data_IF_800861249750
#
_entry.id   IF_800861249750
#
_cell.length_a   1.000
_cell.length_b   1.000
_cell.length_c   1.000
_cell.angle_alpha   90.00
_cell.angle_beta   90.00
_cell.angle_gamma   90.00
#
_symmetry.space_group_name_H-M   'P 1'
#
loop_
_entity.id
_entity.type
_entity.pdbx_description
1 polymer ?
#
# COMPACT_ATOMS: atom_id res chain seq x y z
N UNK A 1 -20.77 16.88 -2.68
CA UNK A 1 -20.53 15.88 -3.58
C UNK A 1 -20.29 14.58 -2.79
N UNK A 2 -20.80 13.87 -1.93
CA UNK A 2 -19.98 12.98 -0.79
C UNK A 2 -19.79 11.39 -1.89
N UNK A 3 -18.26 11.43 -2.11
CA UNK A 3 -17.74 10.37 -2.91
C UNK A 3 -18.19 9.07 -1.90
N UNK A 4 -19.00 8.36 -2.12
CA UNK A 4 -18.98 6.81 -1.60
C UNK A 4 -17.91 6.33 -1.83
N UNK A 5 -17.13 5.74 -0.80
CA UNK A 5 -15.85 4.62 -1.30
C UNK A 5 -16.42 3.74 -2.25
N UNK A 6 -16.24 3.08 -3.44
CA UNK A 6 -16.50 2.43 -4.23
C UNK A 6 -16.62 1.12 -2.73
N UNK A 7 -17.42 0.19 -2.82
CA UNK A 7 -17.25 -0.83 -2.09
C UNK A 7 -17.13 -1.80 -2.79
N UNK A 8 -15.81 -1.98 -1.79
CA UNK A 8 -14.39 -2.58 -2.64
C UNK A 8 -14.45 -4.04 -1.50
N UNK A 9 -14.68 -4.98 -2.46
CA UNK A 9 -14.92 -6.47 -1.65
C UNK A 9 -13.86 -7.33 -1.81
N UNK A 10 -12.86 -7.06 -1.18
CA UNK A 10 -11.59 -7.95 -1.51
C UNK A 10 -11.79 -9.14 -0.69
N UNK A 11 -11.38 -9.67 -1.80
CA UNK A 11 -11.15 -11.70 -1.66
C UNK A 11 -9.45 -12.16 -0.70
N UNK A 12 -9.75 -12.56 0.20
CA UNK A 12 -8.39 -13.28 1.18
C UNK A 12 -7.30 -13.09 0.11
N UNK A 13 -7.76 -14.09 -1.41
CA UNK A 13 -6.75 -14.33 -1.96
C UNK A 13 -5.92 -13.01 -2.54
N UNK A 14 -6.45 -11.93 -2.75
CA UNK A 14 -6.22 -10.79 -3.13
C UNK A 14 -5.45 -9.99 -2.81
N UNK A 15 -5.72 -10.07 -1.04
CA UNK A 15 -4.79 -9.10 -0.03
C UNK A 15 -3.65 -10.14 0.53
N UNK A 16 -3.80 -11.48 0.19
CA UNK A 16 -2.59 -12.37 0.00
C UNK A 16 -1.73 -12.08 -1.03
N UNK A 17 -2.19 -11.48 -1.69
CA UNK A 17 -0.92 -11.65 -3.36
C UNK A 17 -0.63 -10.04 -3.20
N UNK A 18 -1.65 -9.37 -2.47
CA UNK A 18 -0.72 -8.05 -2.15
C UNK A 18 0.31 -7.48 -1.02
N UNK A 19 0.20 -8.59 -0.43
CA UNK A 19 1.34 -8.83 1.08
C UNK A 19 2.64 -9.72 0.20
N UNK A 20 2.55 -10.33 -0.57
CA UNK A 20 3.44 -11.35 -1.35
C UNK A 20 4.08 -10.38 -1.97
N UNK A 21 3.95 -9.15 -2.33
CA UNK A 21 4.67 -8.15 -3.37
C UNK A 21 6.22 -7.65 -2.70
N UNK A 22 6.05 -7.99 -1.14
CA UNK A 22 6.94 -7.48 -0.75
C UNK A 22 8.36 -8.52 -0.40
N UNK A 23 7.58 -9.69 -0.92
CA UNK A 23 8.70 -10.92 -0.86
C UNK A 23 9.64 -10.26 -2.10
N UNK A 24 9.30 -10.33 -3.13
CA UNK A 24 10.04 -10.29 -4.45
C UNK A 24 10.10 -9.07 -5.62
N UNK A 25 11.09 -7.60 -4.75
CA UNK A 25 10.79 -6.87 -5.37
C UNK A 25 11.30 -6.41 -6.83
N UNK A 26 12.26 -7.31 -7.63
CA UNK A 26 12.53 -7.60 -9.06
C UNK A 26 11.26 -7.95 -9.75
N UNK A 27 10.88 -8.66 -9.18
CA UNK A 27 9.65 -8.81 -10.07
C UNK A 27 7.99 -8.13 -10.10
N UNK A 28 7.94 -7.37 -8.98
CA UNK A 28 6.80 -6.21 -8.55
C UNK A 28 7.34 -5.41 -9.52
N UNK A 29 8.43 -4.55 -10.19
CA UNK A 29 8.73 -3.77 -11.28
C UNK A 29 7.98 -4.31 -12.26
N UNK A 30 7.99 -5.46 -12.70
CA UNK A 30 7.85 -5.95 -14.23
C UNK A 30 6.40 -6.48 -14.32
N UNK A 31 5.85 -6.66 -13.11
CA UNK A 31 4.23 -6.85 -12.91
C UNK A 31 3.19 -5.99 -12.24
N UNK A 32 3.57 -5.36 -11.66
CA UNK A 32 2.82 -4.13 -11.15
C UNK A 32 1.76 -4.37 -9.92
N UNK A 33 1.02 -3.51 -9.22
CA UNK A 33 0.19 -3.82 -8.47
C UNK A 33 -0.96 -4.23 -9.05
N UNK A 34 -1.96 -5.25 -8.75
CA UNK A 34 -3.29 -5.20 -8.95
C UNK A 34 -4.23 -5.65 -8.15
N UNK A 35 -5.16 -4.53 -8.69
CA UNK A 35 -6.39 -4.41 -7.46
C UNK A 35 -7.53 -4.07 -7.77
N UNK A 36 -8.27 -5.25 -7.82
CA UNK A 36 -9.74 -5.32 -8.76
C UNK A 36 -9.43 -5.93 -9.99
N UNK A 37 -9.78 -5.43 -10.90
CA UNK A 37 -9.63 -5.94 -12.45
C UNK A 37 -8.52 -4.61 -12.97
N UNK A 38 -7.92 -3.54 -11.93
CA UNK A 38 -6.93 -2.74 -12.57
C UNK A 38 -5.54 -3.15 -11.90
N UNK A 39 -4.67 -3.02 -13.12
CA UNK A 39 -3.33 -3.13 -12.77
C UNK A 39 -2.69 -1.93 -12.86
N UNK A 40 -1.96 -1.22 -11.56
CA UNK A 40 -1.06 0.14 -11.87
C UNK A 40 0.81 -0.21 -12.05
N UNK A 41 0.70 0.39 -12.88
CA UNK A 41 2.54 0.20 -13.37
C UNK A 41 3.41 0.85 -11.94
N UNK A 42 4.20 -0.33 -11.54
CA UNK A 42 5.07 0.28 -10.15
C UNK A 42 6.09 1.24 -10.72
N UNK A 43 6.00 2.21 -9.95
CA UNK A 43 7.13 3.22 -10.48
C UNK A 43 8.40 3.37 -9.32
N UNK A 44 8.33 2.69 -8.08
CA UNK A 44 9.22 2.97 -6.77
C UNK A 44 8.67 2.08 -6.15
N UNK A 45 9.86 0.81 -5.59
CA UNK A 45 9.86 0.08 -4.68
C UNK A 45 10.62 0.32 -3.75
N UNK A 46 10.24 -0.15 -2.18
CA UNK A 46 10.93 0.31 -1.16
C UNK A 46 10.93 -1.01 -0.51
N UNK A 47 11.43 -1.38 0.66
CA UNK A 47 11.27 -2.65 1.63
C UNK A 47 9.86 -2.55 2.39
N UNK A 48 9.31 -0.95 2.49
CA UNK A 48 8.19 -0.81 3.47
C UNK A 48 7.05 -0.24 2.28
N UNK A 49 7.34 -0.43 1.49
CA UNK A 49 6.55 0.97 0.45
C UNK A 49 6.65 0.36 -0.90
N UNK A 50 5.50 0.42 -1.76
CA UNK A 50 5.59 0.09 -3.08
C UNK A 50 4.91 0.79 -3.78
N UNK A 51 5.32 1.69 -4.93
CA UNK A 51 4.38 2.80 -5.43
C UNK A 51 4.06 2.55 -7.02
N UNK A 52 3.02 2.59 -7.14
CA UNK A 52 2.37 2.65 -8.96
C UNK A 52 1.45 3.76 -9.29
N UNK A 53 1.14 3.80 -10.67
CA UNK A 53 -0.06 4.57 -11.31
C UNK A 53 -0.74 3.55 -12.14
N UNK A 54 -1.70 4.04 -12.80
CA UNK A 54 -2.19 3.73 -13.93
C UNK A 54 -1.53 4.18 -15.62
N UNK A 55 -1.40 2.72 -16.07
CA UNK A 55 -0.27 3.28 -17.66
C UNK A 55 -1.34 4.25 -18.11
N UNK A 56 -2.65 4.29 -18.88
CA UNK A 56 -2.90 5.29 -19.50
C UNK A 56 -4.00 6.65 -19.20
N UNK A 57 -3.45 7.49 -18.14
CA UNK A 57 -3.32 8.31 -18.13
C UNK A 57 -2.34 9.48 -17.70
N UNK A 58 -2.41 10.78 -18.44
CA UNK A 58 -1.46 11.74 -17.93
C UNK A 58 -1.74 12.47 -16.74
N UNK A 59 -2.79 11.72 -15.92
CA UNK A 59 -3.33 11.92 -14.77
C UNK A 59 -3.68 10.78 -13.87
N UNK A 60 -3.17 9.77 -14.49
CA UNK A 60 -3.71 8.27 -13.79
C UNK A 60 -3.25 8.15 -12.08
N UNK A 61 -4.69 7.67 -11.53
CA UNK A 61 -4.72 7.48 -10.19
C UNK A 61 -3.60 6.47 -9.73
N UNK A 62 -2.76 6.96 -9.15
CA UNK A 62 -1.74 6.16 -8.24
C UNK A 62 -2.06 5.75 -6.98
N UNK A 63 -1.48 3.84 -6.63
CA UNK A 63 -1.76 3.83 -5.90
C UNK A 63 -0.29 3.33 -4.64
N UNK A 64 -0.68 3.13 -3.43
CA UNK A 64 0.57 2.91 -2.58
C UNK A 64 -0.10 1.63 -1.76
N UNK A 65 1.39 1.16 -1.69
CA UNK A 65 0.80 -0.12 -0.58
C UNK A 65 2.32 0.27 0.36
N UNK A 66 1.75 -0.11 1.65
CA UNK A 66 2.67 0.43 2.81
C UNK A 66 2.43 -0.32 3.49
N UNK A 67 3.74 -0.76 4.29
CA UNK A 67 4.16 -1.85 5.39
C UNK A 67 4.78 -1.21 6.99
N UNK A 68 3.93 -1.23 8.01
CA UNK A 68 4.55 -0.66 9.13
C UNK A 68 4.84 -1.74 9.88
N UNK A 69 5.66 -2.50 10.30
CA UNK A 69 6.06 -2.83 11.35
C UNK A 69 5.51 -2.78 12.98
N UNK A 70 5.16 -3.32 13.37
CA UNK A 70 4.12 -3.38 14.82
C UNK A 70 4.84 -3.76 15.93
N UNK A 71 5.31 -3.11 16.92
CA UNK A 71 6.19 -3.32 18.11
C UNK A 71 5.41 -3.98 18.80
N UNK A 72 5.86 -4.76 19.83
CA UNK A 72 5.93 -5.43 20.97
C UNK A 72 5.76 -4.49 22.44
N UNK A 73 4.54 -4.72 23.28
CA UNK A 73 4.53 -3.77 24.02
C UNK A 73 5.22 -3.84 25.29
N UNK A 74 5.34 -5.30 25.45
CA UNK A 74 6.13 -5.73 26.80
C UNK A 74 7.80 -5.30 26.25
N UNK A 75 8.59 -5.01 25.00
CA UNK A 75 9.86 -5.15 24.78
C UNK A 75 9.95 -3.94 23.92
N UNK A 76 9.50 -3.38 23.16
CA UNK A 76 9.60 -1.79 22.41
C UNK A 76 10.29 -2.06 21.53
N UNK A 77 10.41 -3.40 20.99
CA UNK A 77 11.04 -4.26 20.15
C UNK A 77 10.23 -4.97 18.62
N UNK A 78 10.47 -4.79 17.64
CA UNK A 78 9.40 -5.57 16.48
C UNK A 78 9.02 -6.97 16.99
N UNK A 79 7.41 -6.82 16.53
CA UNK A 79 6.93 -8.16 17.15
C UNK A 79 7.14 -9.32 16.49
N UNK A 80 7.24 -9.00 15.35
CA UNK A 80 7.24 -9.63 13.52
C UNK A 80 6.06 -9.49 13.11
N UNK A 81 4.91 -8.92 13.64
CA UNK A 81 3.90 -8.48 13.10
C UNK A 81 3.82 -7.22 11.93
N UNK A 82 3.06 -6.90 11.06
CA UNK A 82 2.80 -5.48 10.56
C UNK A 82 1.17 -5.23 9.78
N UNK A 83 1.27 -3.78 9.95
CA UNK A 83 0.39 -3.06 9.62
C UNK A 83 0.62 -3.13 7.97
N UNK A 84 -0.78 -3.88 7.01
CA UNK A 84 -0.56 -3.03 5.62
C UNK A 84 -1.64 -2.18 5.32
N UNK A 85 -1.09 -1.18 4.99
CA UNK A 85 -2.13 0.12 4.19
C UNK A 85 -2.29 0.35 2.80
N UNK A 86 -3.21 0.57 2.15
CA UNK A 86 -3.12 0.62 0.73
C UNK A 86 -4.21 1.87 0.55
N UNK A 87 -3.68 2.33 -0.12
CA UNK A 87 -4.26 3.85 -0.73
C UNK A 87 -4.00 4.35 -2.20
N UNK A 88 -5.14 4.77 -2.81
CA UNK A 88 -5.60 5.12 -4.14
C UNK A 88 -5.88 6.50 -3.80
N UNK A 89 -4.53 7.36 -4.86
CA UNK A 89 -4.78 8.96 -5.26
C UNK A 89 -5.02 9.43 -6.20
N UNK A 90 -5.72 10.54 -6.33
CA UNK A 90 -5.28 11.45 -7.95
C UNK A 90 -4.36 11.78 -8.40
N UNK A 91 -3.87 12.77 -7.38
CA UNK A 91 -2.61 13.65 -7.99
C UNK A 91 -1.60 13.27 -6.88
N UNK A 92 -0.54 12.68 -7.39
CA UNK A 92 1.23 12.59 -7.18
C UNK A 92 1.28 13.65 -5.12
N UNK A 93 1.05 15.05 -5.35
CA UNK A 93 1.19 15.58 -4.29
C UNK A 93 0.26 15.14 -2.70
N UNK A 94 -1.03 14.01 -3.00
CA UNK A 94 -1.53 14.04 -1.83
C UNK A 94 -1.15 13.08 -1.07
N UNK A 95 -0.39 11.70 -2.22
CA UNK A 95 0.20 10.67 -1.59
C UNK A 95 1.61 10.97 -0.68
N UNK A 96 2.30 12.14 -0.77
CA UNK A 96 2.97 12.73 0.00
C UNK A 96 2.39 13.03 1.61
N UNK A 97 1.47 13.56 1.33
CA UNK A 97 0.80 14.02 2.77
C UNK A 97 0.15 12.67 3.47
N UNK A 98 -0.56 12.10 3.02
CA UNK A 98 -1.47 10.44 3.75
C UNK A 98 -0.23 9.49 4.03
N UNK A 99 0.80 9.19 3.02
CA UNK A 99 1.91 8.19 3.72
C UNK A 99 2.39 8.50 4.91
N UNK A 100 2.86 9.58 5.13
CA UNK A 100 3.59 9.58 6.33
C UNK A 100 2.50 9.72 7.40
N UNK A 101 1.52 10.51 7.52
CA UNK A 101 0.27 10.35 8.06
C UNK A 101 -0.33 8.86 8.77
N UNK A 102 -0.04 8.14 7.59
CA UNK A 102 -0.98 6.94 7.89
C UNK A 102 0.19 5.98 8.84
N UNK A 103 1.34 6.00 8.11
CA UNK A 103 2.35 5.79 9.16
C UNK A 103 2.66 5.58 10.49
N UNK A 104 2.26 6.93 10.63
CA UNK A 104 2.46 7.58 12.25
C UNK A 104 1.13 6.92 13.26
N UNK A 105 0.38 6.66 12.39
CA UNK A 105 -0.87 6.48 12.96
C UNK A 105 -0.91 4.80 13.01
N UNK A 106 -0.12 3.82 12.26
CA UNK A 106 -0.30 2.67 12.38
C UNK A 106 1.12 2.70 13.56
N UNK A 107 1.74 3.31 13.85
CA UNK A 107 2.66 3.14 14.60
C UNK A 107 2.45 3.25 16.52
N UNK A 108 1.31 3.48 16.61
CA UNK A 108 0.57 3.85 17.65
C UNK A 108 0.14 2.58 17.62
N UNK A 109 0.02 1.69 17.53
CA UNK A 109 -0.58 0.60 17.49
C UNK A 109 0.59 -0.51 17.66
N UNK A 110 0.44 -1.34 19.10
CA UNK A 110 1.37 -2.26 19.97
C UNK A 110 0.22 -3.14 20.38
N UNK A 111 1.73 -4.47 20.16
CA UNK A 111 1.20 -6.01 20.22
C UNK A 111 1.38 -6.78 21.37
#
# INVERSE_FOLDING_TARGET
MRIEPAAFKKTKDELTELIALFESGNRVISTGITLGDINYEVHRYFEEMIVGRKAEEAEGEGIALIKVPVKSAATNTDSGQSIYMLATYKLPTLSSKIIPMMKEYCAEYTV
#
